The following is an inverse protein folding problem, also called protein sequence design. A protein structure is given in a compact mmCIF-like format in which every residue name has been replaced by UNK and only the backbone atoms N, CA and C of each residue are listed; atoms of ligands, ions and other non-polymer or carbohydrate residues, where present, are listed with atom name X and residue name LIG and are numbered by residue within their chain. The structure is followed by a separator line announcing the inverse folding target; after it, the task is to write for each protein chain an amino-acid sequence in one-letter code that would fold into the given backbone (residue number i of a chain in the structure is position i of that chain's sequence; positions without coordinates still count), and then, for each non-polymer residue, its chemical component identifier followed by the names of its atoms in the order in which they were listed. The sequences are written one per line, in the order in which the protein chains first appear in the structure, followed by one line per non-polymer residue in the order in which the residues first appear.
data_IF_040210587966
#
_entry.id   IF_040210587966
#
_cell.length_a   1.000
_cell.length_b   1.000
_cell.length_c   1.000
_cell.angle_alpha   90.00
_cell.angle_beta   90.00
_cell.angle_gamma   90.00
#
_symmetry.space_group_name_H-M   'P 1'
#
loop_
_entity.id
_entity.type
_entity.pdbx_description
1 polymer ?
#
# COMPACT_ATOMS: atom_id res chain seq x y z
N UNK A 1 -68.67 64.07 14.45
CA UNK A 1 -69.06 62.62 15.53
C UNK A 1 -68.15 63.09 16.44
N UNK A 2 -68.68 63.57 17.13
CA UNK A 2 -67.61 63.60 18.76
C UNK A 2 -67.51 62.02 18.92
N UNK A 3 -65.80 61.64 19.31
CA UNK A 3 -65.73 59.92 20.05
C UNK A 3 -65.47 60.57 21.03
N UNK A 4 -66.54 59.20 21.95
CA UNK A 4 -66.71 59.66 23.33
C UNK A 4 -64.90 59.25 23.55
N UNK A 5 -64.74 59.81 25.36
CA UNK A 5 -63.56 59.84 26.13
C UNK A 5 -63.24 58.23 26.58
N UNK A 6 -64.12 57.65 26.33
CA UNK A 6 -64.11 56.17 26.77
C UNK A 6 -63.77 54.95 25.21
N UNK A 7 -64.27 55.20 24.23
CA UNK A 7 -63.75 54.93 22.96
C UNK A 7 -62.46 55.25 22.92
N UNK A 8 -61.89 56.54 22.78
CA UNK A 8 -60.61 56.89 23.19
C UNK A 8 -59.27 55.57 23.48
N UNK A 9 -59.99 55.68 24.65
CA UNK A 9 -59.01 54.35 25.50
C UNK A 9 -59.09 53.07 25.06
N UNK A 10 -60.39 52.80 24.43
CA UNK A 10 -60.48 51.07 23.91
C UNK A 10 -59.74 50.70 22.49
N UNK A 11 -59.54 52.36 22.03
CA UNK A 11 -59.09 52.35 20.56
C UNK A 11 -57.27 52.29 20.66
N UNK A 12 -57.11 52.91 21.98
CA UNK A 12 -55.51 52.75 21.98
C UNK A 12 -55.21 51.62 22.94
N UNK A 13 -55.96 50.45 23.56
CA UNK A 13 -55.74 49.02 24.17
C UNK A 13 -55.78 48.42 23.40
N UNK A 14 -57.03 48.33 22.19
CA UNK A 14 -57.07 47.42 21.33
C UNK A 14 -55.64 47.92 20.06
N UNK A 15 -55.47 48.59 19.65
CA UNK A 15 -54.29 49.20 19.18
C UNK A 15 -53.04 48.38 19.27
N UNK A 16 -52.60 48.66 20.66
CA UNK A 16 -51.64 48.01 21.44
C UNK A 16 -51.44 46.02 21.43
N UNK A 17 -52.69 45.84 21.40
CA UNK A 17 -53.02 44.63 21.60
C UNK A 17 -52.48 43.84 19.73
N UNK A 18 -53.42 44.65 19.17
CA UNK A 18 -53.12 44.09 17.44
C UNK A 18 -51.57 44.44 17.25
N UNK A 19 -50.60 45.16 17.89
CA UNK A 19 -49.63 45.38 17.42
C UNK A 19 -48.77 44.30 17.97
N UNK A 20 -48.72 43.80 19.52
CA UNK A 20 -48.01 42.80 20.37
C UNK A 20 -48.59 41.47 19.33
N UNK A 21 -49.70 41.53 18.67
CA UNK A 21 -50.22 40.26 18.26
C UNK A 21 -49.11 39.61 16.56
N UNK A 22 -49.20 41.56 16.26
CA UNK A 22 -48.28 41.41 14.68
C UNK A 22 -47.18 41.31 14.85
N UNK A 23 -46.87 41.61 16.12
CA UNK A 23 -45.48 41.53 16.42
C UNK A 23 -44.59 39.75 16.37
N UNK A 24 -46.09 39.53 17.47
CA UNK A 24 -45.95 37.58 17.58
C UNK A 24 -45.99 36.94 16.46
N UNK A 25 -46.73 37.36 15.14
CA UNK A 25 -46.68 36.69 13.77
C UNK A 25 -45.58 36.85 13.27
N UNK A 26 -44.75 37.92 12.77
CA UNK A 26 -44.38 38.66 12.11
C UNK A 26 -42.60 38.04 12.52
N UNK A 27 -42.45 37.76 13.89
CA UNK A 27 -40.77 37.68 14.64
C UNK A 27 -40.58 36.34 14.09
N UNK A 28 -41.37 35.06 13.79
CA UNK A 28 -40.96 34.09 13.14
C UNK A 28 -40.88 34.20 11.26
N UNK A 29 -41.55 35.18 11.25
CA UNK A 29 -40.92 34.98 9.70
C UNK A 29 -40.00 35.84 9.19
N UNK A 30 -39.49 36.79 10.39
CA UNK A 30 -37.82 37.46 10.41
C UNK A 30 -36.74 36.33 10.09
N UNK A 31 -36.92 35.37 11.18
CA UNK A 31 -36.50 34.79 11.74
C UNK A 31 -36.08 33.57 10.90
N UNK A 32 -35.06 33.54 9.61
CA UNK A 32 -35.03 32.48 8.65
C UNK A 32 -34.36 31.15 9.30
N UNK A 33 -35.19 30.27 9.60
CA UNK A 33 -34.72 28.53 10.10
C UNK A 33 -32.99 28.48 9.37
N UNK A 34 -33.05 28.75 7.87
CA UNK A 34 -31.65 28.96 7.79
C UNK A 34 -29.92 29.12 8.52
N UNK A 35 -30.63 30.25 9.24
CA UNK A 35 -29.38 30.38 10.11
C UNK A 35 -28.85 28.88 11.23
N UNK A 36 -29.81 28.53 11.76
CA UNK A 36 -29.72 27.67 12.64
C UNK A 36 -29.04 26.32 12.26
N UNK A 37 -29.69 26.06 10.78
CA UNK A 37 -29.01 24.83 10.27
C UNK A 37 -27.58 25.09 9.59
N UNK A 38 -27.36 26.62 9.13
CA UNK A 38 -25.98 26.29 8.81
C UNK A 38 -24.75 27.07 9.80
N UNK A 39 -25.55 26.78 11.06
CA UNK A 39 -24.32 26.97 12.21
C UNK A 39 -24.08 26.01 12.28
N UNK A 40 -25.55 24.99 12.54
CA UNK A 40 -24.82 23.38 12.73
C UNK A 40 -24.16 22.81 11.54
N UNK A 41 -24.71 23.15 9.91
CA UNK A 41 -23.54 22.47 9.14
C UNK A 41 -21.84 23.30 9.17
N UNK A 42 -22.01 24.18 9.68
CA UNK A 42 -20.60 25.08 9.78
C UNK A 42 -19.69 24.34 10.95
N UNK A 43 -20.04 24.19 12.32
CA UNK A 43 -20.04 23.45 13.23
C UNK A 43 -19.77 21.92 13.40
N UNK A 44 -20.63 21.08 11.89
CA UNK A 44 -20.36 19.87 11.90
C UNK A 44 -18.60 19.70 10.74
N UNK A 45 -18.60 20.66 9.86
CA UNK A 45 -17.66 20.54 8.79
C UNK A 45 -16.22 21.25 9.98
N UNK A 46 -16.60 22.20 11.16
CA UNK A 46 -15.29 22.05 11.76
C UNK A 46 -14.82 21.54 12.69
N UNK A 47 -15.68 20.62 12.94
CA UNK A 47 -15.71 19.03 13.88
C UNK A 47 -14.99 18.04 13.06
N UNK A 48 -15.48 18.06 11.84
CA UNK A 48 -14.65 16.54 10.91
C UNK A 48 -13.64 17.48 10.32
N UNK A 49 -12.90 18.51 10.06
CA UNK A 49 -11.75 18.95 10.11
C UNK A 49 -10.81 19.15 11.28
N UNK A 50 -11.22 19.12 12.32
CA UNK A 50 -10.25 18.98 13.36
C UNK A 50 -10.12 17.70 13.84
N UNK A 51 -11.31 16.97 13.27
CA UNK A 51 -10.92 15.32 13.59
C UNK A 51 -9.48 14.97 12.41
N UNK A 52 -9.58 15.95 11.31
CA UNK A 52 -9.06 15.17 10.26
C UNK A 52 -7.23 15.47 10.73
N UNK A 53 -7.30 16.43 11.39
CA UNK A 53 -6.26 17.32 11.40
C UNK A 53 -5.44 16.46 12.33
N UNK A 54 -6.23 16.34 13.75
CA UNK A 54 -6.02 15.21 14.85
C UNK A 54 -5.44 13.85 14.03
N UNK A 55 -5.89 13.42 13.37
CA UNK A 55 -5.29 12.43 12.45
C UNK A 55 -3.83 12.39 11.24
N UNK A 56 -3.93 13.40 11.26
CA UNK A 56 -2.81 14.27 10.71
C UNK A 56 -1.37 13.37 10.49
N UNK A 57 -1.04 13.71 12.29
CA UNK A 57 0.14 12.81 12.49
C UNK A 57 0.13 11.82 12.49
N UNK A 58 -1.08 11.36 12.78
CA UNK A 58 -1.34 9.64 12.84
C UNK A 58 -0.82 9.00 11.47
N UNK A 59 -1.76 9.47 10.18
CA UNK A 59 -1.05 9.23 9.07
C UNK A 59 0.48 9.77 8.51
N UNK A 60 1.00 10.61 9.15
CA UNK A 60 2.68 10.89 8.60
C UNK A 60 3.27 10.08 9.17
N UNK A 61 2.94 9.04 10.67
CA UNK A 61 3.64 8.59 11.38
C UNK A 61 3.43 7.15 10.68
N UNK A 62 2.68 7.05 10.05
CA UNK A 62 2.14 5.67 9.10
C UNK A 62 3.23 5.45 7.96
N UNK A 63 2.77 6.74 7.18
CA UNK A 63 3.38 7.01 5.80
C UNK A 63 4.65 7.02 6.29
N UNK A 64 5.83 7.88 7.22
CA UNK A 64 6.82 7.53 7.50
C UNK A 64 7.23 6.01 8.01
N UNK A 65 6.97 4.89 8.02
CA UNK A 65 6.76 3.85 9.11
C UNK A 65 6.75 2.92 7.43
N UNK A 66 5.41 2.77 6.43
CA UNK A 66 5.85 2.30 5.47
C UNK A 66 7.02 2.70 4.38
N UNK A 67 7.57 3.68 4.60
CA UNK A 67 8.54 4.27 3.54
C UNK A 67 10.02 3.55 4.22
N UNK A 68 9.59 3.39 5.28
CA UNK A 68 11.34 2.79 6.18
C UNK A 68 11.16 1.21 5.85
N UNK A 69 10.23 0.44 5.67
CA UNK A 69 10.07 -0.64 5.38
C UNK A 69 10.05 -0.61 3.70
N UNK A 70 9.67 -0.02 2.88
CA UNK A 70 9.53 0.02 1.38
C UNK A 70 11.05 0.09 1.45
N UNK A 71 12.34 1.39 2.28
CA UNK A 71 13.58 1.27 1.95
C UNK A 71 14.48 0.28 2.29
N UNK A 72 13.78 -0.27 3.32
CA UNK A 72 13.99 -2.17 3.86
C UNK A 72 13.84 -3.46 2.64
N UNK A 73 12.81 -2.85 2.18
CA UNK A 73 12.53 -4.34 0.93
C UNK A 73 12.86 -3.85 0.06
N UNK A 74 13.37 -2.78 -0.45
CA UNK A 74 14.20 -2.04 -1.69
C UNK A 74 15.56 -2.29 -1.41
N UNK A 75 16.32 -2.23 -0.59
CA UNK A 75 17.65 -3.02 -0.26
C UNK A 75 17.78 -4.33 -0.21
N UNK A 76 16.49 -5.21 -0.52
CA UNK A 76 17.04 -6.83 -0.33
C UNK A 76 16.66 -7.27 -2.14
N UNK A 77 16.53 -5.65 -2.88
CA UNK A 77 16.02 -6.52 -4.13
C UNK A 77 17.84 -6.58 -4.79
N UNK A 78 17.60 -7.22 -5.72
CA UNK A 78 19.28 -7.24 -6.63
C UNK A 78 19.17 -6.34 -7.52
N UNK A 79 20.06 -5.49 -7.19
CA UNK A 79 20.56 -4.08 -8.59
C UNK A 79 20.80 -4.23 -9.68
N UNK A 80 20.64 -3.45 -10.55
CA UNK A 80 20.98 -3.60 -11.54
C UNK A 80 20.56 -4.54 -13.07
N UNK A 81 19.39 -4.33 -12.67
CA UNK A 81 18.29 -5.21 -13.55
C UNK A 81 18.78 -6.69 -14.13
N UNK A 82 18.03 -7.73 -14.95
CA UNK A 82 17.91 -8.91 -14.69
C UNK A 82 19.59 -9.45 -15.12
N UNK A 83 20.10 -8.79 -16.13
CA UNK A 83 21.17 -9.41 -16.86
C UNK A 83 22.30 -9.29 -16.02
N UNK A 84 22.04 -8.27 -14.67
CA UNK A 84 23.21 -7.91 -13.78
C UNK A 84 23.32 -9.06 -12.81
N UNK A 85 21.58 -9.37 -12.52
CA UNK A 85 21.59 -10.02 -11.42
C UNK A 85 21.74 -11.47 -11.11
N UNK A 86 21.42 -12.31 -12.60
CA UNK A 86 21.42 -13.16 -12.52
C UNK A 86 23.09 -14.44 -11.90
N UNK A 87 23.75 -13.46 -12.58
CA UNK A 87 25.09 -13.89 -12.57
C UNK A 87 25.73 -13.75 -10.83
N UNK A 88 25.18 -12.82 -10.32
CA UNK A 88 24.89 -12.22 -8.95
C UNK A 88 23.92 -14.09 -7.85
N UNK A 89 23.04 -13.85 -8.32
CA UNK A 89 22.07 -15.02 -7.15
C UNK A 89 22.41 -16.21 -8.09
N UNK A 90 22.98 -16.53 -9.33
CA UNK A 90 24.12 -17.74 -9.27
C UNK A 90 24.99 -18.08 -8.97
N UNK A 91 26.13 -17.10 -8.13
CA UNK A 91 27.13 -16.92 -7.46
C UNK A 91 26.77 -17.48 -6.05
N UNK A 92 25.75 -16.70 -5.63
CA UNK A 92 24.99 -16.57 -3.95
C UNK A 92 24.73 -18.26 -3.91
N UNK A 93 23.94 -18.57 -4.70
CA UNK A 93 23.32 -19.79 -4.78
C UNK A 93 24.27 -21.10 -4.25
N UNK A 94 25.80 -20.84 -5.78
CA UNK A 94 26.73 -21.85 -5.47
C UNK A 94 27.23 -21.99 -4.18
N UNK A 95 27.81 -20.38 -3.35
CA UNK A 95 28.03 -20.37 -2.06
C UNK A 95 27.52 -20.81 -1.29
N UNK A 96 25.96 -20.55 -0.54
CA UNK A 96 25.01 -21.39 -0.06
C UNK A 96 25.22 -23.05 -0.41
N UNK A 97 25.64 -23.42 -1.49
CA UNK A 97 25.50 -24.80 -1.83
C UNK A 97 26.75 -25.37 -1.67
N UNK A 98 27.84 -24.98 -1.52
CA UNK A 98 29.23 -25.40 -1.04
C UNK A 98 29.18 -25.38 0.61
N UNK A 99 28.72 -24.02 1.22
CA UNK A 99 28.27 -24.21 2.63
C UNK A 99 27.60 -25.17 3.27
N UNK A 100 26.68 -25.63 2.43
CA UNK A 100 25.50 -26.93 3.15
C UNK A 100 26.30 -28.02 2.48
N UNK A 101 27.54 -28.49 1.88
CA UNK A 101 27.96 -29.13 1.18
C UNK A 101 26.77 -30.44 0.40
N UNK A 102 26.16 -29.08 -0.35
CA UNK A 102 25.28 -29.43 -1.77
C UNK A 102 26.01 -29.66 -2.94
N UNK A 103 25.80 -30.88 -3.93
CA UNK A 103 26.15 -30.70 -5.26
C UNK A 103 25.33 -30.43 -6.29
N UNK A 104 25.89 -29.36 -7.03
CA UNK A 104 24.69 -28.94 -7.84
C UNK A 104 24.94 -29.55 -9.31
N UNK A 105 23.95 -30.70 -9.38
CA UNK A 105 24.51 -31.34 -11.10
C UNK A 105 23.70 -30.18 -12.01
N UNK A 106 22.86 -29.58 -12.34
CA UNK A 106 22.27 -28.65 -13.21
C UNK A 106 21.79 -27.57 -12.89
N UNK A 107 22.09 -26.25 -13.42
CA UNK A 107 21.21 -24.97 -13.29
C UNK A 107 20.86 -24.70 -14.73
N UNK A 108 19.75 -23.87 -14.41
CA UNK A 108 18.71 -23.73 -15.52
C UNK A 108 18.39 -22.37 -14.97
N UNK A 109 18.36 -20.96 -16.30
CA UNK A 109 17.64 -19.75 -15.84
C UNK A 109 16.47 -19.69 -16.50
N UNK A 110 15.21 -19.55 -16.05
CA UNK A 110 14.29 -19.45 -16.63
C UNK A 110 13.78 -17.70 -17.08
N UNK A 111 12.92 -17.65 -18.28
CA UNK A 111 12.67 -16.29 -18.60
C UNK A 111 12.20 -15.56 -17.49
N UNK A 112 12.74 -14.16 -17.52
CA UNK A 112 12.24 -13.20 -16.86
C UNK A 112 10.52 -13.39 -16.84
N UNK A 113 10.05 -12.62 -15.72
CA UNK A 113 8.85 -12.11 -15.59
C UNK A 113 8.30 -11.05 -15.08
N UNK A 114 7.48 -10.23 -15.50
CA UNK A 114 7.89 -8.81 -15.34
C UNK A 114 6.52 -8.18 -14.02
N UNK A 115 6.76 -8.39 -13.02
CA UNK A 115 6.00 -8.31 -11.68
C UNK A 115 5.21 -6.91 -11.42
N UNK A 116 5.93 -6.34 -11.87
CA UNK A 116 5.30 -4.46 -11.61
C UNK A 116 6.21 -3.96 -12.83
N UNK A 117 5.92 -2.32 -12.73
CA UNK A 117 6.72 -1.50 -13.44
C UNK A 117 7.95 -1.34 -13.61
N UNK A 118 8.45 -1.66 -12.11
CA UNK A 118 9.93 -1.50 -12.02
C UNK A 118 10.77 -2.43 -11.34
N UNK A 119 9.98 -3.73 -11.01
CA UNK A 119 10.10 -5.09 -10.36
C UNK A 119 9.87 -6.16 -11.56
N UNK A 120 10.98 -7.11 -11.54
CA UNK A 120 10.74 -7.92 -12.56
C UNK A 120 11.35 -9.61 -11.76
N UNK A 121 10.88 -10.30 -11.46
CA UNK A 121 11.37 -11.81 -10.88
C UNK A 121 12.27 -12.74 -12.30
N UNK A 122 13.06 -13.06 -11.54
CA UNK A 122 14.25 -13.91 -11.99
C UNK A 122 13.88 -15.08 -11.43
N UNK A 123 14.14 -16.25 -12.12
CA UNK A 123 13.90 -17.72 -11.78
C UNK A 123 15.04 -18.56 -12.41
N UNK A 124 15.74 -19.11 -11.49
CA UNK A 124 16.86 -20.39 -11.56
C UNK A 124 16.28 -21.50 -11.48
N UNK A 125 15.97 -22.22 -12.17
CA UNK A 125 16.03 -24.07 -11.67
C UNK A 125 16.94 -24.16 -11.19
N UNK A 126 17.37 -25.21 -10.26
CA UNK A 126 18.11 -26.07 -9.79
C UNK A 126 18.23 -27.73 -9.26
N UNK A 127 18.72 -28.61 -10.12
CA UNK A 127 18.66 -29.77 -9.46
C UNK A 127 20.00 -30.15 -9.01
N UNK A 128 19.88 -30.54 -7.92
CA UNK A 128 21.18 -31.08 -7.07
C UNK A 128 21.16 -32.56 -6.05
N UNK A 129 22.35 -32.77 -5.98
CA UNK A 129 22.30 -33.92 -5.00
C UNK A 129 22.82 -34.09 -3.68
N UNK A 130 21.89 -34.11 -2.21
CA UNK A 130 22.14 -33.94 -0.86
C UNK A 130 21.63 -35.05 -0.01
N UNK A 131 21.64 -34.97 0.82
CA UNK A 131 21.03 -35.73 1.59
C UNK A 131 20.20 -34.63 2.46
N UNK A 132 19.46 -35.13 3.80
CA UNK A 132 18.01 -34.67 3.84
C UNK A 132 18.63 -33.80 4.55
N UNK A 133 19.64 -33.74 5.53
CA UNK A 133 20.32 -32.65 6.38
C UNK A 133 21.03 -31.33 5.74
N UNK A 134 21.66 -31.51 4.25
CA UNK A 134 22.14 -30.77 3.76
C UNK A 134 21.37 -30.35 2.96
N UNK A 135 19.82 -30.54 2.49
CA UNK A 135 18.99 -30.20 2.05
C UNK A 135 18.52 -28.82 2.98
N UNK A 136 18.20 -29.06 4.06
CA UNK A 136 17.30 -28.35 5.17
C UNK A 136 18.69 -27.23 4.90
N UNK A 137 19.70 -27.22 5.22
CA UNK A 137 21.26 -26.30 5.28
C UNK A 137 20.81 -25.46 4.35
N UNK A 138 20.43 -26.43 3.20
CA UNK A 138 20.65 -25.31 1.39
C UNK A 138 19.07 -24.22 1.66
N UNK A 139 18.17 -25.04 2.38
CA UNK A 139 17.05 -24.52 1.51
C UNK A 139 17.06 -23.06 3.16
N UNK A 140 17.68 -23.11 4.69
CA UNK A 140 17.73 -22.54 5.16
C UNK A 140 18.99 -21.46 4.97
N UNK A 141 19.94 -21.26 4.39
CA UNK A 141 21.01 -20.82 3.80
C UNK A 141 20.17 -19.62 2.68
N UNK A 142 19.41 -20.46 1.68
CA UNK A 142 18.81 -19.70 1.20
C UNK A 142 17.27 -18.44 1.39
N UNK A 143 16.91 -19.21 2.58
CA UNK A 143 15.69 -18.08 2.73
C UNK A 143 16.11 -16.87 3.93
N UNK A 144 17.41 -17.29 4.28
CA UNK A 144 18.59 -16.65 5.05
C UNK A 144 19.34 -15.71 4.60
N UNK A 145 19.60 -15.08 3.59
CA UNK A 145 20.28 -14.68 2.29
C UNK A 145 19.84 -13.28 2.49
N UNK A 146 20.69 -12.58 2.09
CA UNK A 146 20.93 -11.04 2.73
C UNK A 146 20.16 -10.08 1.50
N UNK A 147 19.73 -10.83 -0.20
CA UNK A 147 18.98 -10.34 -0.80
C UNK A 147 17.56 -11.30 -0.75
N UNK A 148 16.74 -10.97 -1.16
CA UNK A 148 15.53 -11.42 -1.34
C UNK A 148 15.41 -12.88 -2.61
N UNK A 149 15.56 -13.84 -2.03
CA UNK A 149 15.85 -15.41 -2.34
C UNK A 149 14.23 -15.89 -1.88
N UNK A 150 13.60 -16.42 -2.32
CA UNK A 150 12.44 -17.66 -2.36
C UNK A 150 12.16 -19.04 -2.96
N UNK A 151 12.12 -19.76 -2.49
CA UNK A 151 11.80 -21.01 -2.85
C UNK A 151 10.91 -21.41 -3.52
N UNK A 152 10.39 -21.55 -4.70
CA UNK A 152 8.83 -21.26 -5.57
C UNK A 152 8.40 -22.39 -5.76
N UNK A 153 9.54 -23.96 -5.72
CA UNK A 153 8.99 -24.71 -6.10
C UNK A 153 9.95 -25.89 -5.50
N UNK A 154 9.77 -26.95 -5.10
CA UNK A 154 10.61 -27.91 -3.96
C UNK A 154 9.73 -29.40 -4.51
N UNK A 155 10.81 -30.17 -5.14
CA UNK A 155 10.47 -31.31 -5.99
C UNK A 155 11.23 -32.23 -5.45
N UNK A 156 10.99 -33.34 -4.90
CA UNK A 156 12.15 -34.09 -3.89
C UNK A 156 11.77 -35.81 -4.56
N UNK A 157 12.81 -36.17 -5.79
CA UNK A 157 13.28 -37.36 -6.02
C UNK A 157 13.69 -38.00 -5.18
N UNK A 158 13.70 -39.69 -4.69
CA UNK A 158 15.13 -40.61 -3.85
C UNK A 158 15.55 -41.32 -4.87
N UNK A 159 16.61 -41.51 -4.60
CA UNK A 159 17.43 -42.36 -5.73
C UNK A 159 18.41 -43.16 -4.70
N UNK A 160 17.76 -44.64 -4.36
CA UNK A 160 18.60 -45.49 -3.82
C UNK A 160 19.96 -46.02 -4.50
N UNK A 161 21.23 -45.90 -3.97
CA UNK A 161 22.45 -46.34 -4.59
C UNK A 161 22.86 -47.65 -4.11
N UNK A 162 22.40 -49.06 -4.61
CA UNK A 162 22.76 -49.99 -3.67
C UNK A 162 22.43 -50.02 -2.30
N UNK A 163 23.44 -50.21 -1.44
CA UNK A 163 23.37 -50.41 -0.14
C UNK A 163 23.46 -49.12 1.11
N UNK A 164 23.64 -48.54 -0.30
CA UNK A 164 24.07 -47.07 0.29
C UNK A 164 23.19 -46.21 0.96
N UNK A 165 23.16 -45.27 1.62
CA UNK A 165 22.37 -44.10 2.09
C UNK A 165 21.28 -43.66 1.19
N UNK A 166 19.98 -43.26 1.35
CA UNK A 166 19.44 -42.84 0.29
C UNK A 166 19.65 -41.11 0.16
N UNK A 167 19.70 -40.85 -1.23
CA UNK A 167 20.00 -39.69 -2.05
C UNK A 167 19.40 -39.42 -2.15
N UNK A 168 18.69 -38.02 -2.23
CA UNK A 168 18.16 -37.02 -2.46
C UNK A 168 18.43 -36.12 -3.70
N UNK A 169 17.21 -36.54 -4.59
CA UNK A 169 17.47 -35.32 -5.78
C UNK A 169 16.65 -34.16 -6.30
N UNK A 170 16.86 -33.65 -5.22
CA UNK A 170 15.61 -32.66 -5.37
C UNK A 170 15.91 -31.79 -6.56
N UNK A 171 14.68 -31.06 -7.46
CA UNK A 171 14.60 -30.07 -7.77
C UNK A 171 14.19 -29.03 -7.22
N UNK A 172 14.69 -28.06 -7.79
CA UNK A 172 14.42 -26.80 -6.79
C UNK A 172 14.44 -25.59 -7.97
N UNK A 173 12.84 -24.73 -7.86
CA UNK A 173 13.19 -23.39 -8.47
C UNK A 173 13.26 -22.25 -7.38
N UNK A 174 14.10 -21.83 -7.50
CA UNK A 174 14.44 -20.41 -6.65
C UNK A 174 14.58 -19.22 -7.36
N UNK A 175 13.36 -18.18 -6.80
CA UNK A 175 12.96 -16.97 -7.50
C UNK A 175 14.05 -15.44 -6.65
N UNK A 176 14.23 -14.52 -7.44
CA UNK A 176 14.58 -13.39 -6.70
C UNK A 176 13.85 -12.60 -7.86
N UNK A 177 13.87 -11.10 -6.74
CA UNK A 177 13.46 -10.15 -7.38
C UNK A 177 14.42 -8.74 -7.34
N UNK A 178 14.28 -8.24 -8.68
CA UNK A 178 15.11 -7.15 -9.43
C UNK A 178 14.29 -6.08 -9.37
N UNK A 179 14.98 -4.72 -9.32
CA UNK A 179 14.76 -3.48 -10.21
C UNK A 179 14.90 -3.43 -11.54
N UNK A 180 13.79 -3.19 -12.06
CA UNK A 180 14.54 -2.87 -13.23
C UNK A 180 13.70 -1.07 -13.53
N UNK A 181 14.82 -0.72 -13.93
CA UNK A 181 14.71 1.08 -13.91
C UNK A 181 14.14 1.26 -14.97
N UNK A 182 13.58 2.20 -14.45
CA UNK A 182 11.82 2.73 -15.28
C UNK A 182 12.41 3.42 -16.42
N UNK A 183 11.58 3.20 -17.63
CA UNK A 183 12.02 3.48 -18.92
C UNK A 183 11.78 4.92 -18.66
N UNK A 184 12.78 6.10 -19.41
CA UNK A 184 12.71 7.40 -19.75
C UNK A 184 11.24 8.13 -19.96
N UNK A 185 10.75 8.89 -19.19
CA UNK A 185 9.37 8.88 -19.11
C UNK A 185 9.26 9.81 -20.73
N UNK A 186 8.85 8.65 -21.45
CA UNK A 186 7.75 9.64 -22.62
C UNK A 186 7.81 11.48 -22.32
N UNK A 187 8.43 12.26 -23.02
CA UNK A 187 8.19 13.77 -23.54
C UNK A 187 7.14 14.00 -23.37
N UNK A 188 6.37 14.27 -22.69
CA UNK A 188 4.70 14.71 -22.79
C UNK A 188 4.68 15.57 -24.01
N UNK A 189 4.06 14.68 -24.76
CA UNK A 189 3.62 15.11 -26.49
C UNK A 189 2.75 16.20 -25.81
N UNK A 190 3.50 17.63 -26.17
CA UNK A 190 2.63 18.69 -26.49
C UNK A 190 2.07 18.58 -27.52
N UNK A 191 0.38 18.26 -27.21
CA UNK A 191 -0.16 18.65 -27.75
C UNK A 191 -0.47 19.97 -28.47
N UNK A 192 0.05 19.86 -29.61
CA UNK A 192 0.08 21.38 -30.46
C UNK A 192 -1.32 21.73 -30.25
N UNK A 193 -1.64 23.27 -29.66
CA UNK A 193 -3.26 23.77 -30.35
C UNK A 193 -3.30 23.95 -31.24
N UNK A 194 -3.71 23.72 -32.40
CA UNK A 194 -3.71 23.92 -34.64
C UNK A 194 -5.52 24.91 -33.83
N UNK A 195 -5.39 26.21 -34.21
CA UNK A 195 -6.24 27.27 -34.87
C UNK A 195 -7.94 26.36 -34.98
#
# INVERSE_FOLDING_TARGET
MKISARDKKFLIAGSGVAIVVLAYLLVPMLIPEDRAVTVKRKQNVLRQERETIGQEEGYKARIAQCQERLAKDRARLWPGGSATAIPYMQKALQGIADASQVEINSKSILAEQKVQENVAKISVQLQVNCTLDQLVRFLSGVENYEKLLKVENLMIASRRQGNKDLILVPMLKVIGYVETPSPPAKPAEKSGGAN
#
